data_IF_119751024351
#
_entry.id   IF_119751024351
#
_cell.length_a   1.000
_cell.length_b   1.000
_cell.length_c   1.000
_cell.angle_alpha   90.00
_cell.angle_beta   90.00
_cell.angle_gamma   90.00
#
_symmetry.space_group_name_H-M   'P 1'
#
loop_
_entity.id
_entity.type
_entity.pdbx_description
1 polymer ?
#
# COMPACT_ATOMS: atom_id res chain seq x y z
N UNK A 1 12.60 -18.87 -12.18
CA UNK A 1 12.73 -19.09 -11.04
C UNK A 1 11.70 -17.98 -10.27
N UNK A 2 10.84 -18.50 -9.82
CA UNK A 2 9.93 -16.96 -9.39
C UNK A 2 10.76 -17.05 -7.76
N UNK A 3 10.84 -15.68 -7.90
CA UNK A 3 11.82 -15.36 -6.37
C UNK A 3 10.89 -15.61 -5.54
N UNK A 4 10.34 -16.19 -4.18
CA UNK A 4 9.68 -16.02 -3.25
C UNK A 4 10.42 -14.73 -2.40
N UNK A 5 10.02 -13.49 -2.23
CA UNK A 5 9.97 -12.21 -1.50
C UNK A 5 9.85 -13.02 -0.07
N UNK A 6 10.89 -12.57 1.12
CA UNK A 6 10.77 -13.14 2.49
C UNK A 6 9.63 -12.28 2.77
N UNK A 7 9.18 -12.76 4.00
CA UNK A 7 7.99 -11.75 4.79
C UNK A 7 8.21 -10.59 5.64
N UNK A 8 9.92 -10.34 5.75
CA UNK A 8 10.42 -9.05 6.31
C UNK A 8 10.79 -8.11 5.39
N UNK A 9 10.66 -8.84 3.92
CA UNK A 9 11.44 -7.46 2.90
C UNK A 9 9.75 -7.00 2.61
N UNK A 10 8.62 -8.18 2.33
CA UNK A 10 7.02 -7.45 1.80
C UNK A 10 6.60 -6.47 3.26
N UNK A 11 6.92 -6.85 4.04
CA UNK A 11 6.64 -5.59 5.71
C UNK A 11 7.67 -4.51 4.80
N UNK A 12 8.77 -4.32 4.69
CA UNK A 12 9.59 -3.19 4.63
C UNK A 12 9.04 -2.51 3.72
N UNK A 13 8.52 -3.19 2.18
CA UNK A 13 7.66 -2.68 1.17
C UNK A 13 6.73 -1.87 1.33
N UNK A 14 5.78 -2.44 1.93
CA UNK A 14 4.48 -1.99 3.13
C UNK A 14 4.61 -0.80 3.40
N UNK A 15 5.76 -0.69 4.60
CA UNK A 15 6.10 0.62 5.13
C UNK A 15 6.73 1.75 4.30
N UNK A 16 7.31 1.41 2.88
CA UNK A 16 8.04 2.46 2.18
C UNK A 16 6.73 3.03 1.55
N UNK A 17 5.52 1.90 0.98
CA UNK A 17 4.76 2.48 0.52
C UNK A 17 3.44 3.09 1.26
N UNK A 18 2.88 3.28 2.63
CA UNK A 18 2.65 3.47 3.52
C UNK A 18 3.08 5.26 3.55
N UNK A 19 4.23 5.04 4.34
CA UNK A 19 5.14 6.45 4.48
C UNK A 19 4.74 7.52 3.07
N UNK A 20 4.62 6.69 2.14
CA UNK A 20 4.99 8.23 0.77
C UNK A 20 3.72 7.66 0.41
N UNK A 21 2.45 7.44 0.83
CA UNK A 21 0.88 7.35 0.63
C UNK A 21 0.89 8.67 1.52
N UNK A 22 1.21 8.65 2.88
CA UNK A 22 0.64 9.57 4.08
C UNK A 22 1.31 10.79 3.62
N UNK A 23 2.40 10.85 3.02
CA UNK A 23 2.77 12.39 2.18
C UNK A 23 2.26 13.03 1.55
N UNK A 24 1.43 12.21 0.18
CA UNK A 24 0.15 12.29 -0.23
C UNK A 24 -0.86 13.09 0.28
N UNK A 25 -1.48 12.24 1.40
CA UNK A 25 -2.52 12.65 2.04
C UNK A 25 -2.02 14.14 2.88
N UNK A 26 -1.06 13.95 3.39
CA UNK A 26 -0.50 15.05 4.04
C UNK A 26 -0.91 16.56 3.03
N UNK A 27 0.13 16.29 1.48
CA UNK A 27 -0.31 17.46 0.54
C UNK A 27 -1.07 17.75 0.59
N UNK A 28 -2.38 16.45 0.49
CA UNK A 28 -3.79 17.20 -0.43
C UNK A 28 -4.55 17.07 0.70
N UNK A 29 -4.21 17.01 2.14
CA UNK A 29 -5.27 17.26 3.05
C UNK A 29 -6.15 18.57 2.65
N UNK A 30 -6.40 19.75 2.21
CA UNK A 30 -7.54 20.39 1.81
C UNK A 30 -7.72 20.38 0.49
N UNK A 31 -7.67 19.55 0.01
CA UNK A 31 -7.91 19.67 -1.91
C UNK A 31 -8.79 18.10 -2.43
N UNK A 32 -8.67 17.00 -1.54
CA UNK A 32 -8.77 15.71 -1.60
C UNK A 32 -10.07 15.60 -0.52
N UNK A 33 -11.25 15.24 -0.92
CA UNK A 33 -12.13 13.89 0.11
C UNK A 33 -13.52 14.00 -0.66
N UNK A 34 -13.51 14.07 -2.05
CA UNK A 34 -14.66 13.86 -2.88
C UNK A 34 -14.95 12.33 -2.89
N UNK A 35 -15.99 11.84 -3.35
CA UNK A 35 -16.62 10.03 -3.23
C UNK A 35 -15.25 9.82 -4.55
N UNK A 36 -14.65 8.36 -3.69
CA UNK A 36 -13.19 8.04 -4.91
C UNK A 36 -12.17 7.78 -4.30
N UNK A 37 -12.19 8.75 -3.00
CA UNK A 37 -10.54 8.72 -2.75
C UNK A 37 -9.87 7.38 -1.88
N UNK A 38 -11.01 6.79 -1.40
CA UNK A 38 -10.25 5.31 -0.48
C UNK A 38 -10.32 4.80 -1.58
N UNK A 39 -10.54 4.37 -2.70
CA UNK A 39 -10.35 3.64 -3.90
C UNK A 39 -9.61 4.00 -4.74
N UNK A 40 -8.46 5.91 -5.02
CA UNK A 40 -7.81 5.65 -5.09
C UNK A 40 -6.28 5.83 -5.01
N UNK A 41 -6.36 5.64 -3.37
CA UNK A 41 -5.52 5.60 -2.50
C UNK A 41 -5.45 4.07 -2.45
N UNK A 42 -5.85 2.74 -2.31
CA UNK A 42 -5.83 1.72 -2.23
C UNK A 42 -5.43 1.35 -3.77
N UNK A 43 -5.46 2.08 -5.13
CA UNK A 43 -4.98 1.40 -6.45
C UNK A 43 -3.75 2.19 -6.35
N UNK A 44 -3.14 3.38 -5.78
CA UNK A 44 -2.25 3.84 -5.72
C UNK A 44 -1.40 2.85 -4.82
N UNK A 45 -1.65 2.41 -3.83
CA UNK A 45 -0.52 1.61 -2.55
C UNK A 45 -0.49 0.20 -3.72
N UNK A 46 -1.79 -0.51 -4.34
CA UNK A 46 -1.33 -1.98 -5.13
C UNK A 46 -0.72 -1.56 -6.14
N UNK A 47 -0.35 -0.21 -6.82
CA UNK A 47 0.40 -0.70 -7.67
C UNK A 47 1.89 -0.03 -7.57
N UNK A 48 2.08 1.01 -6.48
CA UNK A 48 3.36 1.11 -5.66
C UNK A 48 3.96 -0.23 -5.56
N UNK A 49 3.16 -0.96 -4.51
CA UNK A 49 3.39 -2.83 -3.99
C UNK A 49 3.80 -3.41 -5.04
N UNK A 50 3.12 -3.39 -6.00
CA UNK A 50 3.37 -3.98 -7.43
C UNK A 50 4.90 -3.31 -8.22
N UNK A 51 5.37 -2.54 -8.05
CA UNK A 51 6.22 -1.85 -8.34
C UNK A 51 7.76 -2.37 -7.59
N UNK A 52 7.45 -2.22 -6.11
CA UNK A 52 8.26 -2.14 -5.48
C UNK A 52 8.88 -4.18 -5.32
N UNK A 53 7.73 -5.13 -5.59
CA UNK A 53 7.83 -6.34 -5.45
C UNK A 53 8.87 -6.96 -6.42
N UNK A 54 8.33 -6.13 -7.49
CA UNK A 54 8.87 -6.37 -9.21
C UNK A 54 10.42 -6.15 -8.83
N UNK A 55 10.58 -4.61 -8.23
CA UNK A 55 11.93 -4.80 -8.23
C UNK A 55 13.18 -5.79 -7.25
N UNK A 56 12.33 -6.52 -6.53
CA UNK A 56 13.07 -7.43 -5.66
C UNK A 56 13.00 -8.82 -6.89
N UNK A 57 12.63 -8.40 -8.10
CA UNK A 57 12.25 -9.68 -8.66
C UNK A 57 11.54 -10.94 -8.33
N UNK A 58 10.19 -10.25 -7.77
CA UNK A 58 9.16 -10.89 -7.59
C UNK A 58 7.79 -10.52 -8.25
N UNK A 59 6.90 -11.26 -8.65
CA UNK A 59 5.96 -11.07 -9.12
C UNK A 59 4.86 -11.30 -7.69
N UNK A 60 3.79 -9.66 -7.42
CA UNK A 60 2.52 -10.09 -7.31
C UNK A 60 1.73 -11.11 -7.28
N UNK A 61 1.59 -11.51 -7.98
CA UNK A 61 0.41 -12.47 -8.87
C UNK A 61 0.82 -13.37 -8.25
N UNK A 62 2.26 -13.68 -8.03
CA UNK A 62 3.05 -15.48 -7.31
C UNK A 62 2.98 -15.35 -6.68
N UNK A 63 2.56 -14.29 -5.46
CA UNK A 63 2.98 -14.23 -3.97
C UNK A 63 1.95 -15.48 -3.54
N UNK A 64 2.63 -16.39 -2.12
CA UNK A 64 1.56 -17.12 -1.50
C UNK A 64 0.23 -16.25 -0.90
N UNK A 65 -1.05 -16.88 -1.24
CA UNK A 65 -2.37 -16.61 -0.13
C UNK A 65 -1.85 -15.49 1.16
N UNK A 66 -1.53 -16.26 1.83
CA UNK A 66 -1.20 -15.59 3.28
C UNK A 66 -0.04 -14.49 3.08
N UNK A 67 0.86 -13.48 2.40
CA UNK A 67 1.71 -12.61 1.65
C UNK A 67 0.25 -12.17 1.15
N UNK A 68 -0.79 -12.18 0.62
CA UNK A 68 -1.78 -11.34 0.02
C UNK A 68 -2.30 -10.94 0.93
N UNK A 69 -2.86 -11.60 1.49
CA UNK A 69 -3.77 -11.12 2.61
C UNK A 69 -3.28 -9.95 3.97
N UNK A 70 -2.04 -10.49 4.55
CA UNK A 70 -1.36 -10.05 5.40
C UNK A 70 -1.76 -8.11 4.05
N UNK A 71 -0.82 -7.82 2.93
CA UNK A 71 -0.62 -6.80 2.01
C UNK A 71 -2.26 -6.07 2.19
N UNK A 72 -3.13 -6.88 1.94
CA UNK A 72 -5.14 -6.63 1.72
C UNK A 72 -4.96 -6.14 3.10
N UNK A 73 -4.75 -6.59 4.27
CA UNK A 73 -4.79 -5.91 5.75
C UNK A 73 -4.20 -4.58 5.74
N UNK A 74 -2.86 -4.99 5.66
CA UNK A 74 -1.47 -3.21 5.88
C UNK A 74 -2.39 -2.24 4.99
N UNK A 75 -3.14 -2.57 3.78
CA UNK A 75 -3.70 -1.61 2.62
C UNK A 75 -5.25 -0.72 3.45
N UNK A 76 -5.80 -2.02 4.40
CA UNK A 76 -7.21 -1.59 5.21
C UNK A 76 -6.69 -1.04 6.04
N UNK A 77 -5.47 -1.28 7.23
CA UNK A 77 -5.51 -0.26 7.98
C UNK A 77 -4.96 1.35 7.83
N UNK A 78 -4.09 1.33 6.79
CA UNK A 78 -3.33 2.64 6.27
C UNK A 78 -4.43 3.48 5.60
N UNK A 79 -5.18 2.92 5.46
CA UNK A 79 -6.23 3.59 4.73
C UNK A 79 -7.77 4.26 6.03
N UNK A 80 -7.69 3.29 6.52
CA UNK A 80 -8.37 3.87 8.50
C UNK A 80 -7.28 4.79 8.56
N UNK A 81 -6.09 4.91 8.86
CA UNK A 81 -5.46 5.79 9.62
C UNK A 81 -5.56 7.26 9.11
N UNK A 82 -5.45 7.32 7.48
CA UNK A 82 -5.37 8.55 6.24
C UNK A 82 -7.31 9.11 6.51
N UNK A 83 -7.84 8.19 6.80
CA UNK A 83 -9.27 8.78 7.16
C UNK A 83 -9.21 9.63 7.93
N UNK A 84 -8.70 8.71 9.27
CA UNK A 84 -8.60 9.52 10.34
C UNK A 84 -8.37 10.92 10.61
N UNK A 85 -7.22 10.70 10.21
CA UNK A 85 -5.82 12.05 10.05
C UNK A 85 -6.42 13.27 8.96
N UNK A 86 -7.48 12.88 8.71
CA UNK A 86 -8.13 13.71 7.62
C UNK A 86 -9.32 14.80 8.20
N UNK A 87 -10.03 13.46 9.12
CA UNK A 87 -11.38 13.54 9.95
C UNK A 87 -11.07 14.65 11.14
N UNK A 88 -9.89 14.25 11.48
CA UNK A 88 -9.17 15.06 12.60
C UNK A 88 -8.78 16.63 12.20
#
# INVERSE_FOLDING_TARGET
MSSIIADETLSKICDIVENALEGIVIQFRGQFFAEGMEERLRLEFEMRLRTHISKQGADYDDLPEYQKDYIKSRIIEALKLFKKEYES
#
